data_IF_211603168007
#
_entry.id   IF_211603168007
#
_cell.length_a   1.000
_cell.length_b   1.000
_cell.length_c   1.000
_cell.angle_alpha   90.00
_cell.angle_beta   90.00
_cell.angle_gamma   90.00
#
_symmetry.space_group_name_H-M   'P 1'
#
loop_
_entity.id
_entity.type
_entity.pdbx_description
1 polymer ?
#
# COMPACT_ATOMS: atom_id res chain seq x y z
N UNK A 1 -10.07 -11.15 29.09
CA UNK A 1 -10.56 -10.42 29.98
C UNK A 1 -12.26 -10.00 29.81
N UNK A 2 -12.86 -10.29 30.52
CA UNK A 2 -14.12 -10.26 30.61
C UNK A 2 -14.51 -9.00 31.06
N UNK A 3 -14.43 -7.43 30.44
CA UNK A 3 -15.34 -6.76 31.32
C UNK A 3 -16.53 -6.30 31.28
N UNK A 4 -17.15 -6.78 32.43
CA UNK A 4 -18.81 -6.76 32.67
C UNK A 4 -19.40 -5.52 32.37
N UNK A 5 -19.91 -5.98 31.40
CA UNK A 5 -20.59 -4.20 30.36
C UNK A 5 -21.71 -4.11 31.10
N UNK A 6 -21.53 -2.92 31.89
CA UNK A 6 -22.31 -2.35 32.45
C UNK A 6 -23.29 -2.07 31.23
N UNK A 7 -24.76 -2.25 31.51
CA UNK A 7 -25.72 -1.91 30.86
C UNK A 7 -25.67 -0.65 30.13
N UNK A 8 -25.95 0.28 29.37
CA UNK A 8 -25.71 1.77 29.04
C UNK A 8 -27.04 2.02 29.55
N UNK A 9 -26.61 3.21 30.59
CA UNK A 9 -28.28 3.79 31.07
C UNK A 9 -28.73 4.24 30.23
N UNK A 10 -29.91 3.85 30.15
CA UNK A 10 -31.78 3.99 29.38
C UNK A 10 -31.48 5.60 29.95
N UNK A 11 -31.05 6.50 28.95
CA UNK A 11 -31.91 8.18 28.87
C UNK A 11 -33.47 8.06 28.33
N UNK A 12 -34.06 9.64 29.08
CA UNK A 12 -35.24 9.36 28.78
C UNK A 12 -35.72 10.18 27.20
N UNK A 13 -34.44 10.29 26.74
CA UNK A 13 -34.46 10.46 25.54
C UNK A 13 -34.77 9.28 24.01
N UNK A 14 -34.08 7.66 25.00
CA UNK A 14 -34.42 6.46 24.56
C UNK A 14 -35.80 6.16 24.01
N UNK A 15 -36.73 7.02 24.62
CA UNK A 15 -38.32 6.91 24.50
C UNK A 15 -38.76 7.31 23.31
N UNK A 16 -38.17 8.32 22.66
CA UNK A 16 -37.84 9.01 21.55
C UNK A 16 -37.28 8.66 20.13
N UNK A 17 -36.04 8.07 20.63
CA UNK A 17 -35.28 7.58 19.77
C UNK A 17 -34.55 5.91 20.11
N UNK A 18 -35.95 5.15 19.83
CA UNK A 18 -35.07 3.64 20.48
C UNK A 18 -33.99 3.18 19.79
N UNK A 19 -33.28 3.77 18.73
CA UNK A 19 -32.25 3.27 18.22
C UNK A 19 -30.64 3.94 19.28
N UNK A 20 -30.82 4.77 19.71
CA UNK A 20 -29.60 5.53 20.08
C UNK A 20 -28.97 4.39 21.30
N UNK A 21 -29.51 3.60 21.87
CA UNK A 21 -28.56 2.83 22.84
C UNK A 21 -28.29 1.91 21.93
N UNK A 22 -28.50 1.32 20.91
CA UNK A 22 -27.62 0.21 20.09
C UNK A 22 -26.47 1.63 19.39
N UNK A 23 -26.71 2.95 18.21
CA UNK A 23 -25.87 3.80 18.30
C UNK A 23 -24.72 4.01 19.25
N UNK A 24 -25.08 4.27 20.77
CA UNK A 24 -23.55 4.56 21.34
C UNK A 24 -22.91 3.30 21.95
N UNK A 25 -23.51 1.69 21.94
CA UNK A 25 -22.97 0.69 22.08
C UNK A 25 -21.93 0.66 20.22
N UNK A 26 -22.55 0.93 19.50
CA UNK A 26 -21.77 1.01 18.23
C UNK A 26 -20.19 1.79 18.17
N UNK A 27 -20.81 3.15 18.26
CA UNK A 27 -19.34 3.99 18.65
C UNK A 27 -18.68 4.02 19.83
N UNK A 28 -19.15 3.63 21.27
CA UNK A 28 -18.20 2.56 22.32
C UNK A 28 -17.33 1.59 21.67
N UNK A 29 -17.68 0.33 20.83
CA UNK A 29 -17.43 -0.65 20.15
C UNK A 29 -16.42 -0.33 18.89
N UNK A 30 -16.48 0.72 18.22
CA UNK A 30 -15.55 1.38 17.23
C UNK A 30 -14.65 1.90 17.89
N UNK A 31 -14.83 2.51 18.99
CA UNK A 31 -14.10 3.03 19.90
C UNK A 31 -12.71 2.46 20.06
N UNK A 32 -13.23 1.34 20.87
CA UNK A 32 -12.32 0.31 21.50
C UNK A 32 -11.51 -0.57 20.92
N UNK A 33 -12.29 -0.82 19.24
CA UNK A 33 -11.57 -1.57 18.66
C UNK A 33 -10.20 -0.59 17.90
N UNK A 34 -10.41 0.49 17.75
CA UNK A 34 -9.83 1.58 16.86
C UNK A 34 -8.51 1.65 18.14
N UNK A 35 -8.76 1.98 19.37
CA UNK A 35 -7.79 1.59 20.29
C UNK A 35 -6.73 0.24 20.17
N UNK A 36 -7.49 -0.47 20.06
CA UNK A 36 -6.83 -2.02 20.19
C UNK A 36 -6.04 -2.43 18.60
N UNK A 37 -6.25 -1.35 17.39
CA UNK A 37 -5.61 -1.80 16.60
C UNK A 37 -4.89 -0.45 16.60
N UNK A 38 -4.88 0.35 17.22
CA UNK A 38 -3.56 1.30 17.54
C UNK A 38 -2.52 0.59 18.36
N UNK A 39 -3.32 0.06 19.41
CA UNK A 39 -1.83 -0.68 20.14
C UNK A 39 -1.36 -1.98 19.64
N UNK A 40 -1.47 -2.56 18.67
CA UNK A 40 -1.22 -3.47 17.91
C UNK A 40 -0.42 -2.82 16.77
N UNK A 41 -0.88 -1.36 16.51
CA UNK A 41 0.25 -1.28 15.78
C UNK A 41 1.76 -0.40 16.31
N UNK A 42 1.62 -0.21 17.37
CA UNK A 42 2.95 0.01 18.25
C UNK A 42 3.51 -0.89 18.84
N UNK A 43 3.05 -2.08 19.23
CA UNK A 43 3.55 -3.39 19.13
C UNK A 43 4.46 -3.60 18.12
N UNK A 44 3.92 -3.43 17.00
CA UNK A 44 4.20 -3.69 15.54
C UNK A 44 5.69 -2.98 15.01
N UNK A 45 5.77 -1.61 15.54
CA UNK A 45 6.59 -0.28 15.34
C UNK A 45 7.92 -0.89 16.63
N UNK A 46 7.42 -1.10 17.76
CA UNK A 46 8.57 -1.55 18.64
C UNK A 46 9.74 -2.13 17.88
N UNK A 47 8.75 -3.92 17.68
CA UNK A 47 9.76 -4.75 16.70
C UNK A 47 10.29 -4.14 15.74
N UNK A 48 9.89 -3.26 14.98
CA UNK A 48 10.57 -3.13 13.20
C UNK A 48 11.34 -2.14 14.48
N UNK A 49 11.72 -1.31 15.28
CA UNK A 49 12.60 -1.06 15.93
C UNK A 49 13.91 -1.39 16.52
N UNK A 50 13.57 -2.70 16.98
CA UNK A 50 14.28 -3.67 17.84
C UNK A 50 14.85 -4.53 16.59
N UNK A 51 14.31 -4.44 15.23
CA UNK A 51 15.10 -5.35 14.04
C UNK A 51 16.47 -4.62 13.41
N UNK A 52 15.91 -3.25 13.51
CA UNK A 52 17.17 -2.06 12.92
C UNK A 52 18.71 -2.48 12.79
N UNK A 53 19.12 -2.60 14.98
CA UNK A 53 20.36 -2.78 14.73
C UNK A 53 20.84 -3.91 13.71
N UNK A 54 19.84 -5.01 14.52
CA UNK A 54 20.50 -6.84 13.56
C UNK A 54 20.73 -6.15 12.10
N UNK A 55 19.52 -6.12 11.26
CA UNK A 55 19.55 -5.86 10.09
C UNK A 55 20.35 -5.06 9.45
N UNK A 56 20.97 -3.64 9.78
CA UNK A 56 21.52 -2.84 9.62
C UNK A 56 23.17 -3.51 9.78
N UNK A 57 23.53 -4.51 11.01
CA UNK A 57 24.60 -5.17 10.77
C UNK A 57 25.10 -6.41 10.17
N UNK A 58 23.88 -6.85 9.45
CA UNK A 58 23.93 -7.98 8.69
C UNK A 58 24.09 -7.39 7.19
N UNK A 59 23.56 -6.46 6.65
CA UNK A 59 23.45 -5.67 5.76
C UNK A 59 24.90 -4.89 5.64
N UNK A 60 25.49 -4.51 6.57
CA UNK A 60 26.97 -3.84 6.67
C UNK A 60 28.04 -5.08 6.49
N UNK A 61 28.07 -6.05 6.86
CA UNK A 61 28.57 -7.25 6.61
C UNK A 61 28.82 -8.24 5.22
N UNK A 62 27.74 -7.76 4.72
CA UNK A 62 27.19 -8.10 4.01
C UNK A 62 27.91 -7.45 2.43
N UNK A 63 27.79 -6.12 2.39
CA UNK A 63 27.85 -5.14 1.91
C UNK A 63 29.70 -5.11 1.57
N UNK A 64 30.33 -5.26 2.90
CA UNK A 64 31.92 -5.59 2.75
C UNK A 64 32.15 -6.98 2.16
N UNK A 65 31.53 -7.86 2.37
CA UNK A 65 31.90 -9.31 1.72
C UNK A 65 31.69 -9.03 0.12
N UNK A 66 30.95 -8.33 -0.48
CA UNK A 66 30.82 -7.83 -2.10
C UNK A 66 31.67 -6.48 -2.47
N UNK A 67 32.65 -6.01 -1.15
CA UNK A 67 33.59 -5.07 -1.33
C UNK A 67 33.18 -3.70 -1.69
N UNK A 68 32.11 -3.65 -0.90
CA UNK A 68 31.12 -2.20 -1.00
C UNK A 68 31.38 -1.84 0.17
N UNK A 69 31.94 -0.34 0.27
CA UNK A 69 32.44 -0.03 1.84
C UNK A 69 30.93 0.51 2.23
N UNK A 70 30.35 0.98 1.53
CA UNK A 70 29.22 1.67 1.60
C UNK A 70 28.11 1.71 0.65
N UNK A 71 26.54 1.89 1.12
CA UNK A 71 25.80 2.15 0.57
C UNK A 71 25.83 3.10 -1.19
N UNK A 72 26.72 4.24 -0.82
CA UNK A 72 26.91 5.01 -2.63
C UNK A 72 27.97 4.08 -3.03
N UNK A 73 28.62 3.16 -2.67
CA UNK A 73 29.65 2.46 -3.25
C UNK A 73 28.84 1.34 -4.20
N UNK A 74 27.69 1.11 -3.84
CA UNK A 74 26.68 -0.65 -3.78
C UNK A 74 26.07 0.52 -5.23
N UNK A 75 25.18 2.10 -4.67
CA UNK A 75 24.53 2.82 -5.42
C UNK A 75 25.47 3.25 -7.02
N UNK A 76 26.72 3.89 -6.91
CA UNK A 76 27.60 3.95 -7.84
C UNK A 76 27.76 2.56 -8.94
N UNK A 77 27.99 1.37 -8.25
CA UNK A 77 28.23 0.02 -8.96
C UNK A 77 26.43 -0.25 -10.14
N UNK A 78 25.70 0.25 -9.31
CA UNK A 78 24.57 0.04 -10.06
C UNK A 78 24.39 0.91 -11.20
N UNK A 79 24.79 2.35 -11.10
CA UNK A 79 24.47 3.50 -12.16
C UNK A 79 25.58 2.91 -13.34
N UNK A 80 26.55 2.17 -12.79
CA UNK A 80 27.68 2.02 -14.02
C UNK A 80 26.81 0.46 -14.76
N UNK A 81 26.47 -0.51 -13.69
CA UNK A 81 25.76 -1.51 -14.17
C UNK A 81 24.39 -1.33 -15.15
N UNK A 82 23.28 -0.30 -15.14
CA UNK A 82 22.22 -0.45 -15.54
C UNK A 82 22.25 0.65 -16.29
N UNK A 83 21.13 0.42 -17.75
CA UNK A 83 21.02 1.15 -18.58
C UNK A 83 19.86 1.42 -19.61
N UNK A 84 19.81 2.43 -19.70
CA UNK A 84 18.10 2.63 -20.29
C UNK A 84 16.47 2.64 -19.43
N UNK A 85 16.22 1.58 -19.39
CA UNK A 85 14.57 1.60 -18.55
C UNK A 85 14.81 1.09 -17.20
N UNK A 86 15.86 0.41 -17.57
CA UNK A 86 16.42 -0.30 -15.87
C UNK A 86 16.57 0.65 -15.17
N UNK A 87 18.25 1.53 -15.43
CA UNK A 87 18.57 3.41 -14.70
C UNK A 87 17.15 3.69 -14.83
N UNK A 88 16.14 4.05 -15.19
CA UNK A 88 15.34 4.88 -15.32
C UNK A 88 14.38 4.17 -13.48
N UNK A 89 14.33 3.44 -13.68
CA UNK A 89 13.80 2.79 -12.83
C UNK A 89 14.63 2.61 -11.64
N UNK A 90 15.19 2.16 -11.32
CA UNK A 90 16.31 2.49 -10.13
C UNK A 90 16.52 3.83 -9.70
N UNK A 91 16.43 4.81 -10.58
CA UNK A 91 16.26 6.31 -10.07
C UNK A 91 15.18 6.40 -9.34
N UNK A 92 14.01 6.38 -10.23
CA UNK A 92 12.75 6.72 -9.53
C UNK A 92 12.88 5.88 -8.46
N UNK A 93 13.36 4.66 -8.05
CA UNK A 93 13.02 4.29 -7.29
C UNK A 93 14.22 4.91 -5.78
N UNK A 94 15.06 4.83 -6.36
CA UNK A 94 15.90 5.98 -5.35
C UNK A 94 15.87 7.31 -4.95
N UNK A 95 14.95 8.02 -5.69
CA UNK A 95 14.33 9.47 -5.57
C UNK A 95 13.13 9.25 -4.98
N UNK A 96 12.29 7.88 -4.87
CA UNK A 96 11.14 7.89 -3.89
C UNK A 96 11.46 7.25 -2.57
N UNK A 97 12.52 6.88 -2.11
CA UNK A 97 12.93 6.96 -1.04
C UNK A 97 13.58 7.61 -0.18
N UNK A 98 13.40 8.03 1.46
CA UNK A 98 13.46 8.88 2.17
C UNK A 98 15.26 8.17 2.54
N UNK A 99 16.10 8.96 2.27
CA UNK A 99 17.83 8.23 3.05
C UNK A 99 17.56 8.63 4.29
N UNK A 100 17.08 9.22 4.74
CA UNK A 100 16.72 9.50 6.57
C UNK A 100 16.70 8.40 7.03
N UNK A 101 15.26 7.58 6.72
CA UNK A 101 14.95 6.65 7.20
C UNK A 101 15.82 5.11 6.97
N UNK A 102 15.83 4.04 7.95
CA UNK A 102 17.21 3.46 7.93
C UNK A 102 16.02 2.34 6.89
N UNK A 103 14.47 2.31 7.41
CA UNK A 103 14.31 1.31 6.01
C UNK A 103 14.21 1.32 4.96
N UNK A 104 14.07 2.83 4.31
CA UNK A 104 14.53 3.11 3.10
C UNK A 104 15.75 2.71 2.56
N UNK A 105 16.99 3.02 3.54
CA UNK A 105 17.97 2.61 3.41
C UNK A 105 18.27 1.09 3.00
N UNK A 106 17.91 0.60 3.70
CA UNK A 106 17.94 -1.27 3.60
C UNK A 106 17.38 -1.53 2.47
N UNK A 107 16.03 -1.03 2.08
CA UNK A 107 15.72 -1.17 1.17
C UNK A 107 16.20 -0.95 -0.73
N UNK A 108 16.30 0.21 -0.55
CA UNK A 108 17.32 0.62 -1.39
C UNK A 108 18.89 -0.08 -1.73
N UNK A 109 19.33 -0.73 0.00
CA UNK A 109 20.39 -1.74 -0.17
C UNK A 109 20.18 -3.45 -0.72
N UNK A 110 18.82 -3.60 -0.80
CA UNK A 110 18.60 -4.80 -1.33
C UNK A 110 18.31 -4.65 -3.11
N UNK A 111 17.53 -3.52 -3.03
CA UNK A 111 17.29 -3.67 -4.54
C UNK A 111 18.87 -3.20 -5.20
N UNK A 112 19.26 -2.47 -4.59
CA UNK A 112 20.80 -2.20 -4.78
C UNK A 112 21.87 -3.42 -5.64
N UNK A 113 21.79 -4.37 -4.44
CA UNK A 113 22.76 -5.42 -4.38
C UNK A 113 22.02 -6.59 -5.40
N UNK A 114 20.39 -6.94 -5.86
CA UNK A 114 19.89 -7.19 -7.16
C UNK A 114 19.84 -7.01 -8.28
N UNK A 115 20.07 -5.41 -8.53
CA UNK A 115 20.60 -4.59 -9.55
C UNK A 115 21.98 -4.82 -9.76
N UNK A 116 22.93 -4.72 -8.96
CA UNK A 116 24.46 -4.65 -9.27
C UNK A 116 24.74 -6.02 -9.83
N UNK A 117 24.51 -6.86 -8.89
CA UNK A 117 24.13 -8.79 -9.20
C UNK A 117 24.08 -9.27 -10.61
N UNK A 118 22.62 -8.71 -11.06
CA UNK A 118 21.50 -8.95 -12.30
C UNK A 118 21.65 -8.27 -13.25
N UNK A 119 21.62 -6.95 -13.12
CA UNK A 119 21.61 -5.65 -14.39
C UNK A 119 19.97 -5.20 -14.13
N UNK A 120 19.04 -5.91 -13.58
CA UNK A 120 17.68 -5.68 -13.21
C UNK A 120 17.27 -5.33 -12.11
N UNK A 121 16.49 -4.14 -12.08
CA UNK A 121 15.48 -3.56 -11.13
C UNK A 121 14.39 -4.39 -10.97
N UNK A 122 13.73 -5.10 -10.01
CA UNK A 122 12.84 -6.21 -9.62
C UNK A 122 11.81 -4.77 -9.29
N UNK A 123 10.45 -4.65 -10.13
CA UNK A 123 9.51 -4.56 -10.22
C UNK A 123 8.94 -4.55 -8.78
N UNK A 124 8.69 -5.90 -8.16
CA UNK A 124 8.52 -5.62 -6.36
C UNK A 124 9.02 -4.88 -5.34
N UNK A 125 10.03 -4.26 -5.52
CA UNK A 125 10.77 -3.79 -5.16
C UNK A 125 10.69 -2.19 -4.70
N UNK A 126 10.14 -2.11 -6.54
CA UNK A 126 9.65 -0.70 -6.41
C UNK A 126 8.11 -0.36 -5.78
N UNK A 127 7.22 -1.44 -6.26
CA UNK A 127 5.82 -1.47 -5.12
C UNK A 127 6.31 -1.01 -3.87
N UNK A 128 7.38 -1.81 -3.08
CA UNK A 128 7.45 -1.63 -1.99
C UNK A 128 7.95 -0.24 -1.29
N UNK A 129 8.72 0.24 -2.54
CA UNK A 129 9.74 1.58 -2.49
C UNK A 129 7.92 2.77 -2.12
N UNK A 130 7.68 2.71 -2.70
CA UNK A 130 5.85 3.68 -3.09
C UNK A 130 5.84 3.43 -1.85
N UNK A 131 5.42 2.18 -1.76
CA UNK A 131 4.91 2.18 -0.07
C UNK A 131 5.41 2.50 1.26
N UNK A 132 6.62 2.63 1.13
CA UNK A 132 7.52 3.14 2.21
C UNK A 132 8.84 4.40 1.79
N UNK A 133 8.07 5.21 0.82
CA UNK A 133 8.56 6.30 0.98
C UNK A 133 7.80 7.29 1.63
N UNK A 134 8.11 8.70 1.54
CA UNK A 134 7.77 9.67 2.54
C UNK A 134 6.31 9.82 2.56
N UNK A 135 5.58 9.61 1.40
CA UNK A 135 3.81 9.39 1.47
C UNK A 135 3.83 7.83 2.33
N UNK A 136 3.94 6.93 2.12
CA UNK A 136 4.24 5.98 2.94
C UNK A 136 4.40 5.83 4.49
N UNK A 137 5.29 6.85 4.91
CA UNK A 137 5.60 7.06 6.63
C UNK A 137 4.43 8.17 6.67
N UNK A 138 3.92 8.91 6.07
CA UNK A 138 2.92 9.60 6.30
C UNK A 138 1.33 8.84 6.96
N UNK A 139 1.38 7.73 6.27
CA UNK A 139 0.25 6.77 6.81
C UNK A 139 0.70 6.29 8.09
N UNK A 140 1.79 6.42 9.27
CA UNK A 140 1.70 6.29 10.49
C UNK A 140 1.06 7.13 11.05
N UNK A 141 1.18 8.84 10.48
CA UNK A 141 0.63 9.79 11.06
C UNK A 141 -0.94 9.42 10.96
N UNK A 142 -1.71 8.57 10.22
CA UNK A 142 -2.64 7.82 10.11
C UNK A 142 -3.13 7.38 12.10
N UNK A 143 -2.18 6.58 12.66
CA UNK A 143 -2.54 6.17 13.86
C UNK A 143 -2.39 6.92 14.71
N UNK A 144 -1.85 8.17 14.84
CA UNK A 144 -1.70 9.60 15.83
C UNK A 144 -3.30 9.84 15.51
N UNK A 145 -3.77 10.22 14.09
CA UNK A 145 -4.68 10.63 13.50
C UNK A 145 -6.45 9.61 14.35
N UNK A 146 -6.36 9.08 14.39
CA UNK A 146 -7.14 7.89 14.65
C UNK A 146 -7.44 7.82 16.28
N UNK A 147 -6.07 7.84 17.08
CA UNK A 147 -5.82 8.17 18.40
C UNK A 147 -6.54 9.36 18.98
N UNK A 148 -6.22 10.48 17.91
CA UNK A 148 -6.89 11.94 18.34
C UNK A 148 -8.61 11.70 17.93
N UNK A 149 -9.16 11.55 17.07
CA UNK A 149 -10.19 11.38 16.61
C UNK A 149 -11.70 10.52 17.75
N UNK A 150 -10.35 9.21 18.49
CA UNK A 150 -11.10 8.35 19.36
C UNK A 150 -11.45 9.50 20.61
N UNK A 151 -9.94 10.18 20.75
CA UNK A 151 -9.95 11.28 21.87
C UNK A 151 -11.39 12.23 21.89
N UNK A 152 -11.34 12.56 20.78
CA UNK A 152 -12.73 13.21 20.59
C UNK A 152 -14.04 13.12 20.82
N UNK A 153 -14.31 11.90 20.27
CA UNK A 153 -15.32 11.37 20.30
C UNK A 153 -15.99 11.32 21.77
N UNK A 154 -15.10 10.26 22.42
CA UNK A 154 -14.95 9.88 23.66
C UNK A 154 -15.77 11.37 24.69
N UNK A 155 -14.79 12.61 24.42
CA UNK A 155 -15.38 13.61 25.09
C UNK A 155 -16.97 14.15 24.64
N UNK A 156 -17.49 13.87 23.21
CA UNK A 156 -18.56 14.03 23.09
C UNK A 156 -19.72 13.19 23.56
N UNK A 157 -19.55 12.19 24.30
CA UNK A 157 -20.32 11.11 24.68
C UNK A 157 -20.69 11.68 26.17
N UNK A 158 -20.17 11.91 26.69
CA UNK A 158 -20.23 12.47 28.45
C UNK A 158 -20.89 13.53 28.20
N UNK A 159 -21.55 14.21 27.09
CA UNK A 159 -21.85 16.35 27.30
C UNK A 159 -23.01 16.12 26.93
N UNK A 160 -23.96 15.00 26.51
CA UNK A 160 -25.01 15.30 25.09
C UNK A 160 -26.56 14.65 26.03
N UNK A 161 -27.67 15.35 26.35
CA UNK A 161 -29.16 15.37 26.66
C UNK A 161 -29.60 15.58 25.02
N UNK A 162 -30.47 14.57 24.49
CA UNK A 162 -31.47 14.65 23.60
C UNK A 162 -31.39 15.09 22.33
N UNK A 163 -32.44 15.38 21.35
CA UNK A 163 -31.98 15.25 19.87
C UNK A 163 -31.23 15.21 19.22
N UNK A 164 -30.32 16.08 19.92
CA UNK A 164 -28.51 15.99 19.23
C UNK A 164 -28.03 15.20 19.34
N UNK A 165 -28.36 14.59 20.29
CA UNK A 165 -27.52 13.29 20.55
C UNK A 165 -27.68 11.95 19.31
N UNK A 166 -28.67 12.00 18.89
CA UNK A 166 -28.62 11.10 16.98
C UNK A 166 -27.59 10.90 16.42
N UNK A 167 -27.65 12.82 15.73
CA UNK A 167 -26.49 13.28 14.88
C UNK A 167 -25.71 13.11 15.49
N UNK A 168 -25.15 13.18 16.49
CA UNK A 168 -23.78 13.58 17.16
C UNK A 168 -23.16 11.80 16.88
N UNK A 169 -23.95 10.95 17.83
CA UNK A 169 -23.71 9.47 17.60
C UNK A 169 -23.30 8.82 16.27
N UNK A 170 -24.15 9.04 14.88
CA UNK A 170 -24.55 9.30 13.69
C UNK A 170 -22.75 9.47 13.44
N UNK A 171 -22.64 11.01 13.26
CA UNK A 171 -21.32 11.20 12.80
C UNK A 171 -20.19 10.48 13.95
N UNK A 172 -20.25 10.43 14.88
CA UNK A 172 -19.21 9.54 15.67
C UNK A 172 -19.05 8.01 14.78
N UNK A 173 -20.21 7.44 14.83
CA UNK A 173 -20.13 6.27 13.97
C UNK A 173 -19.11 6.33 13.28
N UNK A 174 -19.72 7.49 12.32
CA UNK A 174 -18.88 7.55 10.78
C UNK A 174 -17.22 8.34 10.76
N UNK A 175 -17.17 9.02 12.12
CA UNK A 175 -15.76 9.53 12.23
C UNK A 175 -14.90 7.99 12.59
N UNK A 176 -15.55 7.83 13.74
CA UNK A 176 -15.06 6.61 14.27
C UNK A 176 -14.93 4.84 13.57
N UNK A 177 -15.32 4.62 12.35
CA UNK A 177 -15.16 3.50 11.59
C UNK A 177 -14.40 3.90 10.54
N UNK A 178 -14.14 5.35 9.92
CA UNK A 178 -12.84 5.58 9.38
C UNK A 178 -11.87 5.32 10.05
N UNK A 179 -11.33 5.76 11.14
CA UNK A 179 -10.37 5.73 12.11
C UNK A 179 -10.29 4.34 12.27
N UNK A 180 -10.87 3.01 13.26
CA UNK A 180 -10.95 1.90 12.70
C UNK A 180 -10.31 1.54 11.33
N UNK A 181 -10.63 2.17 10.84
CA UNK A 181 -10.16 1.25 9.19
C UNK A 181 -8.49 2.01 9.02
N UNK A 182 -8.37 3.44 9.24
CA UNK A 182 -7.09 3.60 8.89
C UNK A 182 -5.71 2.87 9.85
N UNK A 183 -6.61 2.51 10.94
CA UNK A 183 -5.60 2.11 12.41
C UNK A 183 -5.70 0.89 11.94
N UNK A 184 -6.55 -0.03 11.21
CA UNK A 184 -6.61 -1.43 10.70
C UNK A 184 -5.17 -1.68 9.71
N UNK A 185 -5.46 -1.05 8.53
CA UNK A 185 -4.60 -0.84 7.58
C UNK A 185 -3.36 -0.71 7.90
N UNK A 186 -3.25 0.18 8.55
CA UNK A 186 -1.87 0.91 9.00
C UNK A 186 -0.89 -0.10 9.84
N UNK A 187 -1.88 -0.60 10.87
CA UNK A 187 -1.09 -1.86 11.40
C UNK A 187 -0.92 -3.18 10.42
N UNK A 188 -1.91 -3.40 9.43
CA UNK A 188 -1.61 -4.46 8.30
C UNK A 188 -0.52 -4.33 7.80
N UNK A 189 -0.44 -3.15 7.07
CA UNK A 189 0.93 -2.73 6.09
C UNK A 189 2.28 -2.61 7.27
N UNK A 190 2.77 -2.45 8.37
CA UNK A 190 3.41 -2.44 9.12
C UNK A 190 3.57 -4.06 9.72
N UNK A 191 2.80 -4.91 10.13
CA UNK A 191 2.71 -5.74 10.28
C UNK A 191 3.66 -6.88 8.80
N UNK A 192 3.10 -6.88 7.60
CA UNK A 192 3.84 -6.86 6.64
C UNK A 192 5.44 -6.43 6.61
N UNK A 193 5.24 -5.02 6.73
CA UNK A 193 6.82 -4.63 6.86
C UNK A 193 7.71 -5.51 7.73
N UNK A 194 7.33 -5.93 8.99
CA UNK A 194 8.27 -6.73 9.81
C UNK A 194 8.56 -7.98 9.86
N UNK A 195 7.82 -8.86 8.54
CA UNK A 195 7.85 -10.15 8.13
C UNK A 195 8.87 -10.04 7.18
N UNK A 196 8.43 -9.27 5.62
CA UNK A 196 9.55 -9.20 5.06
C UNK A 196 10.95 -8.54 5.51
N UNK A 197 11.28 -7.32 6.48
CA UNK A 197 12.45 -7.43 7.03
C UNK A 197 12.94 -8.78 7.72
N UNK A 198 12.50 -9.38 8.53
CA UNK A 198 12.60 -10.52 8.86
C UNK A 198 13.51 -11.61 7.33
N UNK A 199 12.36 -11.76 7.07
CA UNK A 199 12.46 -12.84 5.99
C UNK A 199 14.10 -12.44 5.18
N UNK A 200 13.84 -10.41 4.38
CA UNK A 200 14.98 -10.33 3.89
C UNK A 200 16.49 -10.43 4.90
N UNK A 201 16.46 -9.94 6.54
CA UNK A 201 17.64 -10.47 7.24
C UNK A 201 17.73 -11.56 7.15
N UNK A 202 16.91 -12.72 7.08
CA UNK A 202 17.44 -13.97 7.29
C UNK A 202 17.90 -14.88 5.32
N UNK A 203 17.76 -14.14 4.61
CA UNK A 203 18.50 -14.11 3.51
C UNK A 203 19.38 -13.77 3.45
N UNK A 204 20.06 -12.31 3.65
CA UNK A 204 21.44 -12.01 4.06
C UNK A 204 22.42 -12.96 5.05
N UNK A 205 21.89 -13.64 5.93
CA UNK A 205 22.43 -15.28 6.66
C UNK A 205 22.96 -16.27 5.35
N UNK A 206 22.47 -16.43 4.83
CA UNK A 206 22.08 -17.96 3.93
C UNK A 206 23.35 -17.62 2.71
N UNK A 207 24.18 -17.01 2.06
CA UNK A 207 24.88 -16.79 1.08
C UNK A 207 24.06 -17.08 -0.12
N UNK A 208 22.67 -17.18 -0.30
CA UNK A 208 21.95 -16.97 -1.45
C UNK A 208 21.73 -16.16 -2.40
N UNK A 209 22.37 -15.24 -2.55
CA UNK A 209 22.82 -14.30 -3.17
C UNK A 209 23.92 -14.76 -4.82
N UNK A 210 24.52 -15.30 -4.12
CA UNK A 210 25.55 -16.66 -5.46
C UNK A 210 24.61 -17.42 -5.84
N UNK A 211 23.56 -17.68 -5.78
CA UNK A 211 22.82 -18.53 -6.22
C UNK A 211 22.24 -18.44 -7.41
N UNK A 212 21.62 -17.04 -7.38
CA UNK A 212 20.89 -16.38 -8.90
C UNK A 212 19.82 -15.68 -8.44
N UNK A 213 19.72 -14.32 -9.48
CA UNK A 213 18.85 -13.06 -9.21
C UNK A 213 17.52 -13.57 -9.09
N UNK A 214 17.38 -14.79 -10.75
CA UNK A 214 16.09 -15.47 -10.59
C UNK A 214 14.98 -16.33 -9.07
N UNK A 215 16.15 -16.82 -8.39
CA UNK A 215 15.89 -17.62 -7.21
C UNK A 215 15.33 -16.46 -6.68
N UNK A 216 15.54 -15.30 -6.21
CA UNK A 216 15.46 -14.13 -5.66
C UNK A 216 14.07 -13.68 -5.88
N UNK A 217 14.07 -13.30 -7.10
CA UNK A 217 12.26 -12.44 -8.06
C UNK A 217 11.47 -13.61 -7.41
N UNK A 218 11.89 -15.02 -7.84
CA UNK A 218 11.07 -16.52 -7.88
C UNK A 218 10.23 -16.40 -6.21
N UNK A 219 11.48 -16.42 -5.54
CA UNK A 219 10.62 -16.16 -3.89
C UNK A 219 10.51 -15.29 -2.88
N UNK A 220 10.73 -13.74 -3.52
CA UNK A 220 10.54 -12.63 -2.81
C UNK A 220 9.65 -11.66 -3.70
N UNK A 221 9.67 -11.62 -5.26
CA UNK A 221 9.00 -10.94 -5.56
C UNK A 221 7.61 -11.59 -6.27
N UNK A 222 6.79 -12.85 -6.12
CA UNK A 222 5.59 -12.86 -6.11
C UNK A 222 5.23 -13.24 -4.25
N UNK A 223 5.77 -13.56 -3.78
CA UNK A 223 5.38 -13.55 -2.19
C UNK A 223 5.26 -12.23 -1.57
N UNK A 224 5.60 -11.09 -1.94
CA UNK A 224 5.68 -9.97 -1.33
C UNK A 224 4.45 -8.85 -2.35
N UNK A 225 4.11 -9.22 -3.86
CA UNK A 225 2.73 -9.10 -4.45
C UNK A 225 1.99 -9.73 -3.88
N UNK A 226 1.85 -10.60 -3.07
CA UNK A 226 0.24 -11.38 -2.35
C UNK A 226 0.37 -11.05 -1.34
N UNK A 227 1.31 -10.60 0.02
CA UNK A 227 1.38 -9.51 0.79
C UNK A 227 1.10 -8.45 0.63
N UNK A 228 1.27 -7.82 -0.34
CA UNK A 228 0.97 -6.21 -0.26
C UNK A 228 -0.73 -6.20 -0.43
N UNK A 229 -1.59 -6.98 -1.20
CA UNK A 229 -2.73 -6.83 -1.25
C UNK A 229 -3.73 -7.36 0.37
N UNK A 230 -2.83 -7.76 1.58
CA UNK A 230 -3.38 -8.18 2.67
C UNK A 230 -4.24 -6.92 3.59
N UNK A 231 -2.90 -5.31 3.38
CA UNK A 231 -3.55 -4.42 3.46
C UNK A 231 -4.12 -3.78 2.58
N UNK A 232 -4.40 -4.19 1.78
CA UNK A 232 -5.49 -3.07 0.33
C UNK A 232 -6.91 -2.65 1.17
N UNK A 233 -6.91 -1.48 1.13
CA UNK A 233 -8.32 -1.03 2.37
C UNK A 233 -9.77 -2.06 1.86
N UNK A 234 -9.90 -2.89 0.42
CA UNK A 234 -10.79 -3.55 0.50
C UNK A 234 -10.68 -4.55 1.26
N UNK A 235 -9.34 -5.28 1.37
CA UNK A 235 -9.44 -6.40 1.94
C UNK A 235 -9.45 -6.11 3.93
N UNK A 236 -8.79 -5.22 3.69
CA UNK A 236 -9.06 -4.95 5.36
C UNK A 236 -10.24 -4.53 5.65
N UNK A 237 -11.20 -3.68 4.83
CA UNK A 237 -12.67 -3.57 5.18
C UNK A 237 -13.46 -5.01 5.41
N UNK A 238 -13.35 -6.22 4.40
CA UNK A 238 -13.98 -7.35 4.58
C UNK A 238 -13.42 -7.81 5.74
N UNK A 239 -12.22 -7.85 6.05
CA UNK A 239 -11.76 -8.19 7.52
C UNK A 239 -12.40 -7.77 8.81
N UNK A 240 -12.56 -6.83 8.57
CA UNK A 240 -13.53 -5.64 9.82
C UNK A 240 -15.07 -6.14 9.56
N UNK A 241 -15.43 -5.83 8.57
CA UNK A 241 -16.85 -6.73 8.15
C UNK A 241 -17.35 -7.95 8.57
N UNK A 242 -15.92 -8.72 8.61
CA UNK A 242 -16.17 -10.65 8.78
C UNK A 242 -16.35 -10.33 10.63
N UNK A 243 -15.27 -9.39 11.06
CA UNK A 243 -15.31 -8.97 12.83
C UNK A 243 -16.62 -8.82 13.18
N UNK A 244 -17.24 -7.87 12.36
CA UNK A 244 -18.56 -7.44 12.69
C UNK A 244 -19.49 -8.10 12.66
N UNK A 245 -19.34 -8.55 11.86
CA UNK A 245 -20.42 -10.19 11.95
C UNK A 245 -20.28 -11.07 12.96
N UNK A 246 -18.99 -11.98 13.00
CA UNK A 246 -18.67 -12.74 14.09
C UNK A 246 -19.29 -12.62 15.44
N UNK A 247 -18.91 -10.78 16.27
CA UNK A 247 -19.30 -9.90 16.91
C UNK A 247 -20.83 -10.08 16.87
N UNK A 248 -21.60 -10.44 16.29
CA UNK A 248 -22.80 -9.54 15.75
C UNK A 248 -23.10 -8.36 16.31
N UNK A 249 -22.24 -7.09 15.64
CA UNK A 249 -21.99 -5.90 15.88
C UNK A 249 -23.32 -5.34 15.38
N UNK A 250 -23.84 -4.03 15.88
CA UNK A 250 -25.08 -3.09 15.34
C UNK A 250 -24.20 -2.22 14.32
N UNK A 251 -24.22 -2.27 12.96
CA UNK A 251 -23.43 -1.83 11.70
C UNK A 251 -24.43 -1.13 10.74
N UNK A 252 -25.97 -0.62 10.97
CA UNK A 252 -26.88 -0.18 9.83
C UNK A 252 -26.74 0.99 9.32
N UNK A 253 -25.47 1.75 10.61
CA UNK A 253 -25.57 3.28 10.31
C UNK A 253 -23.70 3.25 9.82
N UNK A 254 -22.95 2.33 9.65
CA UNK A 254 -21.84 2.37 9.06
C UNK A 254 -21.60 2.93 8.00
N UNK A 255 -20.88 3.74 7.68
CA UNK A 255 -20.70 4.46 6.25
C UNK A 255 -20.16 3.30 5.11
N UNK A 256 -20.66 3.72 3.41
CA UNK A 256 -20.24 2.13 3.24
C UNK A 256 -18.95 3.07 2.46
N UNK A 257 -17.89 2.10 2.07
CA UNK A 257 -16.38 2.49 1.81
C UNK A 257 -16.34 3.16 0.88
N UNK A 258 -17.16 2.97 -0.18
CA UNK A 258 -17.02 4.42 -1.20
C UNK A 258 -16.98 5.38 -1.25
N UNK A 259 -17.69 6.10 0.28
CA UNK A 259 -17.68 7.18 0.61
C UNK A 259 -16.24 7.88 1.32
N UNK A 260 -15.86 7.35 2.27
CA UNK A 260 -14.54 7.23 2.79
C UNK A 260 -13.36 7.11 2.00
N UNK A 261 -13.21 7.19 0.76
CA UNK A 261 -11.89 7.57 -0.10
C UNK A 261 -11.79 9.05 0.13
N UNK A 262 -12.71 9.85 0.14
CA UNK A 262 -12.53 11.28 -0.41
C UNK A 262 -11.85 12.12 1.30
N UNK A 263 -12.49 11.66 2.65
CA UNK A 263 -12.03 11.88 4.11
C UNK A 263 -10.46 11.64 4.23
N UNK A 264 -9.89 10.50 4.33
CA UNK A 264 -8.66 10.54 4.15
C UNK A 264 -7.46 11.51 4.15
N UNK A 265 -7.49 11.92 2.24
CA UNK A 265 -6.48 12.84 2.22
C UNK A 265 -6.82 14.01 2.97
N UNK A 266 -7.77 14.57 3.36
CA UNK A 266 -8.78 15.87 3.82
C UNK A 266 -7.74 15.82 5.20
N UNK A 267 -7.90 14.73 6.12
CA UNK A 267 -7.62 15.04 7.15
C UNK A 267 -5.99 15.32 7.13
N UNK A 268 -4.76 14.25 6.48
CA UNK A 268 -3.73 14.46 6.20
C UNK A 268 -3.16 15.42 5.93
N UNK A 269 -4.00 16.86 5.54
CA UNK A 269 -3.97 18.30 4.90
C UNK A 269 -4.10 19.27 5.87
N UNK A 270 -4.55 18.85 7.34
CA UNK A 270 -4.91 19.88 8.15
C UNK A 270 -3.23 20.26 8.77
N UNK A 271 -2.84 21.45 8.97
CA UNK A 271 -1.95 21.87 9.36
C UNK A 271 -1.51 21.19 10.56
N UNK A 272 -0.46 20.29 11.38
CA UNK A 272 -0.03 20.38 12.17
C UNK A 272 1.26 21.30 12.52
N UNK A 273 0.15 22.58 13.09
CA UNK A 273 1.04 23.32 13.96
C UNK A 273 1.27 23.72 14.88
N UNK A 274 1.85 22.59 15.75
CA UNK A 274 2.34 22.55 17.11
C UNK A 274 3.01 21.54 17.83
N UNK A 275 3.58 20.97 16.84
CA UNK A 275 5.04 19.65 17.34
C UNK A 275 5.88 20.27 16.88
N UNK A 276 6.56 21.36 16.87
CA UNK A 276 8.30 21.41 16.33
C UNK A 276 8.92 22.38 17.63
N UNK A 277 9.71 21.86 18.48
CA UNK A 277 10.65 21.81 19.57
C UNK A 277 11.12 21.11 19.66
N UNK A 278 12.80 20.73 18.26
CA UNK A 278 13.98 20.62 19.28
C UNK A 278 14.59 19.95 18.06
N UNK A 279 15.83 20.74 18.09
CA UNK A 279 17.40 20.37 17.21
C UNK A 279 17.39 20.24 15.67
N UNK A 280 17.86 20.70 15.31
CA UNK A 280 18.98 21.62 14.67
C UNK A 280 20.41 20.87 14.63
N UNK A 281 20.62 21.58 13.07
CA UNK A 281 22.14 21.54 12.73
C UNK A 281 22.73 20.15 12.75
N UNK A 282 24.10 20.21 12.13
CA UNK A 282 24.28 20.72 10.68
C UNK A 282 25.89 20.17 10.20
N UNK A 283 25.74 20.62 8.55
CA UNK A 283 27.31 21.09 8.24
C UNK A 283 28.00 19.66 7.59
N UNK A 284 27.69 19.21 6.19
CA UNK A 284 28.69 18.85 4.99
C UNK A 284 30.98 19.72 5.36
N UNK A 285 31.49 19.33 4.02
CA UNK A 285 31.30 18.99 2.67
C UNK A 285 32.53 18.30 2.27
N UNK A 286 32.66 18.03 1.33
CA UNK A 286 33.47 18.00 -0.37
C UNK A 286 34.24 16.58 -0.54
N UNK A 287 35.26 16.20 -1.79
CA UNK A 287 35.44 17.08 -2.93
C UNK A 287 35.88 15.73 -3.95
N UNK A 288 35.51 15.25 -5.18
CA UNK A 288 35.76 15.95 -6.35
C UNK A 288 36.49 14.64 -7.44
N UNK A 289 36.67 14.65 -8.49
CA UNK A 289 37.35 14.03 -9.63
C UNK A 289 37.18 12.65 -10.05
N UNK A 290 37.15 12.01 -10.94
CA UNK A 290 36.88 12.01 -12.45
C UNK A 290 36.85 11.31 -13.98
N UNK A 291 36.68 10.93 -14.25
CA UNK A 291 36.96 9.94 -15.69
C UNK A 291 36.35 9.60 -16.35
N UNK A 292 36.33 9.46 -17.71
CA UNK A 292 36.00 8.96 -18.72
C UNK A 292 36.27 7.44 -19.58
N UNK A 293 35.42 6.29 -20.25
CA UNK A 293 36.06 6.17 -21.46
C UNK A 293 34.66 5.25 -21.91
N UNK A 294 34.35 4.87 -23.13
CA UNK A 294 33.06 4.72 -23.76
C UNK A 294 33.25 3.10 -24.82
N UNK A 295 31.99 2.97 -24.79
CA UNK A 295 31.70 1.74 -26.61
C UNK A 295 31.69 0.06 -25.66
N UNK A 296 31.17 -0.76 -26.13
CA UNK A 296 29.83 -1.16 -26.78
C UNK A 296 28.93 -2.20 -26.41
N UNK A 297 27.55 -2.50 -27.47
CA UNK A 297 26.88 -3.40 -27.93
C UNK A 297 27.37 -4.89 -27.05
N UNK A 298 26.20 -5.35 -26.49
CA UNK A 298 25.49 -6.35 -27.46
C UNK A 298 25.14 -7.50 -26.97
N UNK A 299 24.11 -8.41 -26.31
CA UNK A 299 23.29 -9.47 -26.86
C UNK A 299 22.09 -9.98 -26.02
N UNK A 300 20.84 -10.49 -26.27
CA UNK A 300 19.53 -10.90 -26.12
C UNK A 300 19.92 -12.33 -26.12
N UNK A 301 19.51 -13.23 -24.77
CA UNK A 301 18.38 -14.06 -25.36
C UNK A 301 16.97 -14.63 -24.56
N UNK A 302 16.12 -14.28 -25.13
CA UNK A 302 15.39 -15.70 -25.62
C UNK A 302 14.49 -15.72 -24.19
N UNK A 303 13.05 -15.61 -24.23
CA UNK A 303 12.13 -16.13 -23.91
C UNK A 303 11.68 -17.23 -24.00
N UNK A 304 11.40 -18.36 -22.62
CA UNK A 304 11.07 -19.57 -23.47
C UNK A 304 9.74 -19.74 -21.68
N UNK A 305 8.58 -19.91 -22.62
CA UNK A 305 6.86 -19.94 -22.07
C UNK A 305 6.22 -21.07 -21.33
N UNK A 306 5.54 -20.39 -20.44
CA UNK A 306 4.11 -20.96 -20.59
C UNK A 306 2.99 -20.10 -19.77
N UNK A 307 2.16 -19.68 -20.23
CA UNK A 307 1.07 -19.01 -20.06
C UNK A 307 -0.39 -19.78 -19.77
N UNK A 308 -0.55 -20.28 -18.33
CA UNK A 308 -2.25 -20.06 -18.26
C UNK A 308 -3.12 -19.24 -19.18
N UNK A 309 -3.67 -19.81 -20.31
CA UNK A 309 -4.75 -19.88 -21.12
C UNK A 309 -4.46 -18.23 -21.67
N UNK A 310 -3.68 -18.85 -22.99
CA UNK A 310 -4.01 -17.23 -23.39
C UNK A 310 -4.89 -16.77 -24.44
N UNK A 311 -5.72 -15.62 -24.07
CA UNK A 311 -6.45 -15.20 -24.58
C UNK A 311 -5.78 -13.82 -25.12
N UNK A 312 -6.16 -13.50 -26.00
CA UNK A 312 -6.07 -12.05 -26.38
C UNK A 312 -7.08 -11.42 -26.60
N UNK A 313 -7.02 -10.10 -25.49
CA UNK A 313 -8.28 -9.25 -25.15
C UNK A 313 -8.21 -7.59 -26.47
N UNK A 314 -8.69 -7.60 -26.98
CA UNK A 314 -8.70 -6.16 -27.87
C UNK A 314 -9.77 -5.34 -27.10
N UNK A 315 -8.84 -4.54 -26.43
CA UNK A 315 -9.30 -3.08 -25.64
C UNK A 315 -9.18 -1.98 -26.52
N UNK A 316 -11.01 -1.36 -26.51
CA UNK A 316 -10.74 -0.02 -27.39
C UNK A 316 -10.77 0.78 -26.12
N UNK A 317 -9.79 1.80 -25.88
CA UNK A 317 -9.99 2.69 -24.74
C UNK A 317 -9.87 3.86 -25.65
N UNK A 318 -10.96 4.81 -24.84
CA UNK A 318 -11.49 6.12 -25.15
C UNK A 318 -11.38 6.92 -24.60
N UNK A 319 -10.50 7.28 -24.00
CA UNK A 319 -9.79 9.00 -23.32
C UNK A 319 -11.19 10.25 -23.59
N UNK A 320 -11.26 10.48 -22.38
CA UNK A 320 -12.05 12.23 -22.56
C UNK A 320 -10.83 13.23 -23.45
N UNK A 321 -11.19 12.94 -24.77
CA UNK A 321 -10.41 13.95 -26.00
C UNK A 321 -10.48 12.86 -27.47
N UNK A 322 -11.33 11.65 -27.12
CA UNK A 322 -11.34 11.34 -28.77
C UNK A 322 -10.13 10.42 -29.64
N UNK A 323 -8.72 10.25 -28.63
CA UNK A 323 -7.93 9.17 -28.69
C UNK A 323 -8.60 7.99 -28.41
N UNK A 324 -9.09 7.11 -29.69
CA UNK A 324 -9.03 5.69 -29.86
C UNK A 324 -7.72 4.79 -29.95
N UNK A 325 -7.22 4.40 -28.74
CA UNK A 325 -6.18 2.96 -28.83
C UNK A 325 -7.05 1.78 -28.34
N UNK A 326 -6.49 0.78 -29.77
CA UNK A 326 -6.99 -0.32 -29.79
C UNK A 326 -5.88 -1.07 -29.14
N UNK A 327 -5.01 -1.78 -27.75
CA UNK A 327 -4.24 -2.30 -27.23
C UNK A 327 -4.96 -3.96 -27.34
N UNK A 328 -3.76 -4.61 -28.03
CA UNK A 328 -4.00 -6.22 -27.75
C UNK A 328 -3.05 -6.33 -26.53
N UNK A 329 -3.95 -7.22 -25.37
CA UNK A 329 -3.55 -7.15 -24.28
C UNK A 329 -3.55 -8.49 -24.11
N UNK A 330 -2.54 -9.11 -23.35
CA UNK A 330 -2.57 -10.34 -22.84
C UNK A 330 -3.13 -10.32 -21.13
N UNK A 331 -3.51 -11.08 -20.78
CA UNK A 331 -4.36 -11.19 -19.48
C UNK A 331 -3.08 -11.99 -18.75
N UNK A 332 -2.28 -11.25 -17.75
CA UNK A 332 -1.14 -11.69 -16.69
C UNK A 332 -1.76 -12.55 -15.61
N UNK A 333 -2.64 -11.80 -14.61
CA UNK A 333 -3.10 -12.22 -13.71
C UNK A 333 -4.40 -11.62 -13.23
N UNK A 334 -5.22 -12.27 -12.76
CA UNK A 334 -6.73 -11.77 -11.86
C UNK A 334 -6.66 -11.27 -10.77
N UNK A 335 -6.52 -10.43 -10.27
CA UNK A 335 -6.15 -10.11 -8.94
C UNK A 335 -8.06 -10.08 -8.03
N UNK A 336 -8.67 -9.57 -8.52
CA UNK A 336 -10.00 -9.88 -8.10
C UNK A 336 -10.72 -9.60 -9.06
N UNK A 337 -12.23 -9.97 -8.55
CA UNK A 337 -13.58 -9.70 -9.66
C UNK A 337 -13.41 -8.62 -10.35
N UNK A 338 -12.66 -7.85 -10.02
CA UNK A 338 -12.86 -5.98 -10.55
C UNK A 338 -11.69 -5.45 -10.69
N UNK A 339 -10.58 -6.26 -10.73
CA UNK A 339 -9.24 -5.85 -11.13
C UNK A 339 -8.65 -7.09 -11.98
N UNK A 340 -7.79 -6.84 -12.98
CA UNK A 340 -6.55 -7.87 -13.37
C UNK A 340 -5.44 -6.73 -13.62
N UNK A 341 -4.59 -7.63 -14.12
CA UNK A 341 -3.43 -7.49 -14.76
C UNK A 341 -3.51 -7.51 -16.09
N UNK A 342 -2.56 -7.08 -17.32
CA UNK A 342 -2.28 -7.31 -18.66
C UNK A 342 -1.40 -6.99 -18.98
N UNK A 343 -0.88 -7.46 -19.40
CA UNK A 343 0.63 -6.86 -20.99
C UNK A 343 -0.14 -6.54 -21.66
N UNK A 344 0.47 -5.10 -22.42
CA UNK A 344 -0.21 -4.82 -23.87
C UNK A 344 1.44 -5.24 -24.44
N UNK A 345 0.53 -5.71 -25.56
CA UNK A 345 1.59 -7.33 -26.62
C UNK A 345 2.71 -5.74 -27.20
N UNK A 346 1.66 -4.54 -27.60
CA UNK A 346 2.44 -3.66 -28.64
C UNK A 346 3.56 -2.41 -28.12
N UNK A 347 3.63 -2.57 -26.83
CA UNK A 347 4.73 -1.81 -25.57
C UNK A 347 5.61 -2.90 -25.08
N UNK A 348 4.87 -3.86 -24.63
CA UNK A 348 5.51 -4.96 -23.82
C UNK A 348 5.31 -4.18 -22.24
N UNK A 349 4.34 -3.47 -22.12
CA UNK A 349 4.34 -2.24 -20.76
C UNK A 349 2.93 -3.27 -20.02
N UNK A 350 3.29 -3.24 -18.62
CA UNK A 350 1.78 -3.68 -17.87
C UNK A 350 1.11 -3.07 -17.28
N UNK A 351 0.21 -3.10 -17.61
CA UNK A 351 -1.19 -2.32 -17.26
C UNK A 351 -1.98 -3.06 -15.94
N UNK A 352 -2.47 -2.21 -15.38
CA UNK A 352 -3.14 -2.47 -14.25
C UNK A 352 -5.11 -1.96 -14.59
N UNK A 353 -5.83 -3.55 -14.72
CA UNK A 353 -7.20 -3.07 -15.39
C UNK A 353 -7.76 -3.15 -13.71
N UNK A 354 -8.52 -1.86 -13.24
CA UNK A 354 -9.49 -1.61 -12.89
C UNK A 354 -11.37 -1.29 -13.02
N UNK A 355 -11.96 -2.33 -12.94
CA UNK A 355 -13.40 -1.71 -13.12
C UNK A 355 -14.17 -1.64 -11.92
N UNK A 356 -14.80 -0.63 -12.37
CA UNK A 356 -15.71 0.43 -11.00
C UNK A 356 -16.90 0.30 -11.51
N UNK A 357 -17.61 -0.64 -11.43
CA UNK A 357 -19.30 -1.14 -11.36
C UNK A 357 -19.65 0.61 -11.37
N UNK A 358 -20.01 1.04 -12.31
CA UNK A 358 -21.05 2.41 -12.38
C UNK A 358 -22.26 2.35 -11.85
N UNK A 359 -22.93 3.09 -10.90
CA UNK A 359 -23.99 3.54 -9.65
C UNK A 359 -25.15 3.61 -11.36
N UNK A 360 -25.12 2.10 -10.75
CA UNK A 360 -26.77 1.44 -12.12
C UNK A 360 -27.83 0.75 -10.99
N UNK A 361 -28.74 0.96 -11.21
CA UNK A 361 -30.39 0.62 -10.65
C UNK A 361 -30.94 -0.76 -11.10
N UNK A 362 -30.16 -1.14 -12.18
CA UNK A 362 -30.19 -2.22 -12.73
C UNK A 362 -30.25 -3.57 -11.81
N UNK A 363 -30.91 -4.43 -11.93
CA UNK A 363 -30.66 -5.55 -11.16
C UNK A 363 -29.80 -6.71 -11.68
N UNK A 364 -29.59 -6.68 -12.79
CA UNK A 364 -28.49 -7.45 -13.46
C UNK A 364 -27.40 -6.57 -14.70
N UNK A 365 -25.80 -6.18 -13.60
CA UNK A 365 -25.39 -5.13 -14.70
C UNK A 365 -23.98 -6.03 -15.45
N UNK A 366 -24.18 -5.47 -16.93
CA UNK A 366 -23.66 -6.43 -17.91
C UNK A 366 -21.86 -5.51 -18.09
N UNK A 367 -21.09 -6.08 -19.21
CA UNK A 367 -20.22 -5.45 -19.03
C UNK A 367 -19.94 -4.28 -19.34
N UNK A 368 -21.13 -3.40 -20.64
CA UNK A 368 -21.26 -2.12 -20.98
C UNK A 368 -21.72 -0.98 -19.52
N UNK A 369 -22.00 -1.80 -18.21
CA UNK A 369 -22.70 -1.10 -17.32
C UNK A 369 -21.17 -0.98 -16.20
N UNK A 370 -19.74 -0.79 -16.75
CA UNK A 370 -18.59 -0.72 -15.86
C UNK A 370 -17.96 0.00 -16.39
N UNK A 371 -17.47 0.73 -15.81
CA UNK A 371 -16.27 1.62 -16.13
C UNK A 371 -14.98 1.42 -15.41
N UNK A 372 -13.75 1.28 -16.42
CA UNK A 372 -12.90 0.91 -16.21
C UNK A 372 -11.73 1.79 -16.32
N UNK A 373 -11.03 1.93 -15.31
CA UNK A 373 -9.75 2.57 -15.54
C UNK A 373 -8.56 1.65 -15.35
N UNK A 374 -7.52 2.23 -16.46
CA UNK A 374 -6.56 1.55 -16.93
C UNK A 374 -5.22 2.26 -16.60
N UNK A 375 -4.44 1.70 -15.20
CA UNK A 375 -2.89 2.23 -15.20
C UNK A 375 -1.50 1.92 -15.40
N UNK A 376 -1.23 2.52 -16.34
CA UNK A 376 0.50 2.00 -16.77
C UNK A 376 1.45 2.11 -15.36
N UNK A 377 1.71 0.98 -14.97
CA UNK A 377 2.79 0.27 -14.05
C UNK A 377 4.03 1.14 -14.23
N UNK A 378 4.50 1.27 -15.77
CA UNK A 378 5.52 2.04 -15.84
C UNK A 378 5.88 3.31 -15.90
N UNK A 379 4.25 4.18 -16.05
CA UNK A 379 4.39 5.23 -16.22
C UNK A 379 3.70 6.15 -14.95
N UNK A 380 2.88 5.12 -14.49
CA UNK A 380 2.07 5.91 -12.68
C UNK A 380 0.63 6.59 -13.43
N UNK A 381 0.62 6.93 -14.86
CA UNK A 381 -0.65 7.20 -15.38
C UNK A 381 -1.93 6.44 -15.60
N UNK A 382 -3.23 7.04 -15.46
CA UNK A 382 -4.20 6.36 -15.00
C UNK A 382 -5.00 6.76 -16.42
N UNK A 383 -5.59 6.34 -16.89
CA UNK A 383 -7.05 6.43 -18.30
C UNK A 383 -7.56 5.70 -17.48
N UNK A 384 -9.02 7.06 -17.02
CA UNK A 384 -10.24 6.96 -16.62
C UNK A 384 -11.53 6.65 -17.52
N UNK A 385 -12.27 6.56 -17.36
CA UNK A 385 -13.68 6.08 -18.03
C UNK A 385 -13.27 5.65 -19.37
N UNK A 386 -12.33 4.40 -19.38
CA UNK A 386 -12.26 2.86 -20.22
C UNK A 386 -13.45 2.73 -20.35
N UNK A 387 -13.60 2.17 -21.95
CA UNK A 387 -14.87 1.22 -22.31
C UNK A 387 -14.03 -0.09 -22.49
N UNK A 388 -14.84 -1.04 -22.32
CA UNK A 388 -14.11 -2.54 -23.09
C UNK A 388 -15.30 -3.13 -23.58
N UNK A 389 -14.89 -3.36 -24.95
CA UNK A 389 -15.84 -4.07 -25.75
C UNK A 389 -14.96 -5.64 -25.76
N UNK A 390 -15.57 -6.33 -25.40
CA UNK A 390 -14.97 -7.66 -25.44
C UNK A 390 -15.49 -8.62 -27.09
N UNK A 391 -14.49 -8.28 -27.60
CA UNK A 391 -14.20 -9.47 -28.70
C UNK A 391 -13.50 -10.88 -28.06
N UNK A 392 -14.05 -11.94 -28.01
CA UNK A 392 -13.18 -12.40 -27.58
C UNK A 392 -13.26 -13.65 -29.00
N UNK A 393 -11.75 -13.85 -29.79
CA UNK A 393 -11.22 -14.50 -30.69
C UNK A 393 -11.43 -15.99 -30.08
N UNK A 394 -12.01 -17.06 -30.36
CA UNK A 394 -11.49 -18.64 -29.78
C UNK A 394 -10.33 -19.23 -30.92
N UNK A 395 -9.19 -18.78 -30.60
CA UNK A 395 -8.45 -19.57 -31.51
C UNK A 395 -8.20 -21.02 -31.32
#
# INVERSE_FOLDING_TARGET
MGGGSSMPEVGIGDIFYPDNPKRRARAEQLSNETKWWCARFNEQKETLDSLEPVVRSRIDAYLKKFGYATLDDLVSKVNSTLSGDALKKWTTLKTSLSQEHWLDNFLLTISGIVAAGSGIVLGGLVLFSVISGPVGWSVFAGVSAAMGVVALVAGLIDVINGGQERQKLRKAIDDLYSARLQAAQTYRKLEVYNNWVIAFSDFFKDEWIELSPEIFEKKFGQGFRNDFYKFDRSTVNNELNQHDREVNAWTNEDPAIANISSMVLTAAAMPMATAMVAQGETALPESSHGGTVDVSETSKPEVLSNPLIEGILDVHVTADGGVQKNLRVELQEVLSTTAFTVLDLATSELLGIRAEVADSTKPMKMLEDMKFSVTNFSTMETLHNCIFFKQIFAS
#
